data_IF_769141148690
#
_entry.id   IF_769141148690
#
_cell.length_a   1.000
_cell.length_b   1.000
_cell.length_c   1.000
_cell.angle_alpha   90.00
_cell.angle_beta   90.00
_cell.angle_gamma   90.00
#
_symmetry.space_group_name_H-M   'P 1'
#
loop_
_entity.id
_entity.type
_entity.pdbx_description
1 polymer ?
#
# COMPACT_ATOMS: atom_id res chain seq x y z
N UNK A 1 5.28 19.04 14.10
CA UNK A 1 5.99 19.65 12.82
C UNK A 1 6.43 18.81 12.48
N UNK A 2 6.56 17.46 12.37
CA UNK A 2 7.30 16.76 11.35
C UNK A 2 5.94 15.95 10.71
N UNK A 3 4.72 16.29 11.15
CA UNK A 3 3.56 15.65 10.12
C UNK A 3 3.48 15.97 9.01
N UNK A 4 3.23 17.88 8.91
CA UNK A 4 3.08 18.75 8.16
C UNK A 4 3.68 18.29 6.73
N UNK A 5 4.85 17.94 7.03
CA UNK A 5 5.89 17.69 5.48
C UNK A 5 5.37 16.58 4.96
N UNK A 6 4.78 15.42 5.55
CA UNK A 6 4.18 14.08 4.87
C UNK A 6 3.28 14.21 4.30
N UNK A 7 2.30 16.08 3.74
CA UNK A 7 1.54 15.57 3.31
C UNK A 7 1.49 16.36 1.76
N UNK A 8 2.36 17.28 2.13
CA UNK A 8 3.07 18.12 0.91
C UNK A 8 4.22 17.35 0.12
N UNK A 9 3.67 16.16 -0.44
CA UNK A 9 4.26 15.52 -1.83
C UNK A 9 4.49 15.68 -2.96
N UNK A 10 6.11 16.24 -3.01
CA UNK A 10 6.12 17.13 -4.59
C UNK A 10 6.85 15.77 -5.30
N UNK A 11 6.49 16.50 -6.93
CA UNK A 11 6.96 15.29 -7.65
C UNK A 11 8.89 15.86 -7.75
N UNK A 12 9.19 14.60 -7.55
CA UNK A 12 10.75 15.03 -7.70
C UNK A 12 11.50 15.17 -8.82
N UNK A 13 12.59 15.46 -9.86
CA UNK A 13 12.99 15.35 -10.97
C UNK A 13 13.54 13.77 -10.92
N UNK A 14 14.25 13.24 -9.90
CA UNK A 14 14.94 12.37 -10.27
C UNK A 14 13.55 11.25 -10.12
N UNK A 15 12.43 10.83 -9.71
CA UNK A 15 11.03 10.18 -10.06
C UNK A 15 10.80 10.27 -11.14
N UNK A 16 10.41 11.54 -12.20
CA UNK A 16 10.07 11.46 -13.33
C UNK A 16 11.46 10.87 -14.44
N UNK A 17 12.71 11.20 -14.58
CA UNK A 17 14.18 10.92 -14.95
C UNK A 17 13.88 8.79 -14.75
N UNK A 18 13.61 8.29 -13.39
CA UNK A 18 13.30 6.89 -13.39
C UNK A 18 12.18 6.42 -13.78
N UNK A 19 10.93 6.78 -13.82
CA UNK A 19 9.80 6.72 -14.77
C UNK A 19 9.60 6.94 -16.33
N UNK A 20 10.82 7.80 -16.69
CA UNK A 20 10.82 7.94 -18.11
C UNK A 20 11.70 6.66 -18.74
N UNK A 21 13.03 6.59 -17.90
CA UNK A 21 14.07 5.74 -18.16
C UNK A 21 13.57 4.10 -18.19
N UNK A 22 12.83 3.86 -17.30
CA UNK A 22 11.95 2.56 -16.98
C UNK A 22 11.05 2.53 -18.05
N UNK A 23 10.40 3.52 -18.69
CA UNK A 23 9.65 3.07 -19.67
C UNK A 23 10.00 3.12 -21.12
N UNK A 24 11.05 3.30 -21.02
CA UNK A 24 12.15 3.48 -22.48
C UNK A 24 11.99 2.23 -23.30
N UNK A 25 12.32 1.39 -22.34
CA UNK A 25 12.49 -0.11 -22.96
C UNK A 25 11.40 -0.81 -23.60
N UNK A 26 10.33 -0.11 -23.22
CA UNK A 26 8.88 -0.90 -23.52
C UNK A 26 8.13 -0.08 -24.47
N UNK A 27 8.11 1.48 -24.93
CA UNK A 27 7.21 2.18 -25.22
C UNK A 27 8.81 3.03 -26.53
N UNK A 28 7.98 2.38 -27.65
CA UNK A 28 8.80 3.01 -28.52
C UNK A 28 9.15 4.41 -28.96
N UNK A 29 8.04 5.45 -28.68
CA UNK A 29 7.57 6.51 -28.52
C UNK A 29 7.93 6.98 -26.74
N UNK A 30 8.70 6.61 -26.12
CA UNK A 30 8.58 7.17 -24.79
C UNK A 30 9.03 8.61 -24.77
N UNK A 31 10.07 9.15 -25.72
CA UNK A 31 10.22 10.40 -25.17
C UNK A 31 9.72 11.51 -25.62
N UNK A 32 8.72 10.97 -26.61
CA UNK A 32 7.98 11.95 -27.63
C UNK A 32 6.42 12.00 -26.28
N UNK A 33 6.40 11.21 -25.52
CA UNK A 33 5.32 10.85 -25.13
C UNK A 33 5.90 12.25 -23.44
N UNK A 34 6.53 11.18 -22.88
CA UNK A 34 7.29 12.03 -21.96
C UNK A 34 7.33 13.80 -22.09
N UNK A 35 7.88 14.26 -23.23
CA UNK A 35 7.79 15.79 -24.11
C UNK A 35 6.14 16.62 -24.05
N UNK A 36 5.02 15.55 -23.69
CA UNK A 36 3.71 16.41 -23.88
C UNK A 36 3.51 16.83 -22.42
N UNK A 37 2.54 17.48 -22.18
CA UNK A 37 1.96 18.15 -20.99
C UNK A 37 1.12 17.28 -20.00
N UNK A 38 1.71 16.85 -19.43
CA UNK A 38 1.56 15.62 -18.32
C UNK A 38 0.79 16.03 -17.26
N UNK A 39 0.01 15.26 -16.57
CA UNK A 39 -0.30 15.20 -14.89
C UNK A 39 0.20 14.32 -14.04
N UNK A 40 1.09 14.65 -12.48
CA UNK A 40 1.30 14.23 -12.27
C UNK A 40 0.28 13.80 -11.01
N UNK A 41 0.04 12.83 -10.36
CA UNK A 41 -0.06 12.50 -9.41
C UNK A 41 0.41 11.77 -8.28
N UNK A 42 1.16 12.47 -7.00
CA UNK A 42 1.97 11.71 -5.91
C UNK A 42 1.44 11.24 -4.47
N UNK A 43 1.59 9.99 -4.66
CA UNK A 43 0.50 9.29 -3.54
C UNK A 43 1.22 9.01 -2.64
N UNK A 44 1.55 8.38 -1.23
CA UNK A 44 2.00 7.59 -0.54
C UNK A 44 1.47 6.57 -0.40
N UNK A 45 2.03 5.89 -0.37
CA UNK A 45 2.64 3.86 -0.15
C UNK A 45 2.32 3.42 1.39
N UNK A 46 1.45 3.07 2.17
CA UNK A 46 1.53 2.27 3.01
C UNK A 46 2.18 0.78 3.02
N UNK A 47 3.35 0.63 4.01
CA UNK A 47 3.57 -0.55 3.79
C UNK A 47 4.16 -0.98 5.81
N UNK A 48 3.97 -2.16 5.50
CA UNK A 48 4.37 -2.87 7.21
C UNK A 48 6.07 -3.26 7.06
N UNK A 49 6.75 -3.05 8.33
CA UNK A 49 7.78 -3.27 8.44
C UNK A 49 8.58 -4.87 8.08
N UNK A 50 7.73 -5.24 7.14
CA UNK A 50 8.18 -6.80 7.04
C UNK A 50 7.75 -6.91 5.42
N UNK A 51 7.70 -5.69 4.82
CA UNK A 51 6.15 -5.38 3.90
C UNK A 51 5.30 -6.17 3.31
N UNK A 52 4.93 -7.50 3.79
CA UNK A 52 3.78 -8.14 3.87
C UNK A 52 2.47 -7.41 4.15
N UNK A 53 1.19 -7.07 3.14
CA UNK A 53 0.03 -6.80 4.22
C UNK A 53 -0.57 -7.57 4.73
N UNK A 54 -1.21 -6.63 5.81
CA UNK A 54 -1.98 -7.09 6.98
C UNK A 54 -3.09 -6.82 6.77
N UNK A 55 -4.33 -8.10 6.40
CA UNK A 55 -5.56 -8.05 6.90
C UNK A 55 -6.00 -9.10 7.80
N UNK A 56 -6.98 -9.09 7.84
CA UNK A 56 -8.15 -9.73 8.90
C UNK A 56 -8.19 -9.32 10.71
N UNK A 57 -9.08 -10.13 11.31
CA UNK A 57 -9.15 -9.62 12.06
C UNK A 57 -7.78 -9.42 13.33
N UNK A 58 -7.81 -9.10 14.39
CA UNK A 58 -6.78 -8.09 15.35
C UNK A 58 -6.80 -9.49 15.85
N UNK A 59 -6.13 -10.41 16.78
CA UNK A 59 -6.07 -11.35 17.88
C UNK A 59 -6.35 -10.60 19.28
N UNK A 60 -5.72 -9.25 19.35
CA UNK A 60 -5.86 -8.46 20.89
C UNK A 60 -7.11 -8.49 20.56
N UNK A 61 -8.32 -8.04 19.66
CA UNK A 61 -9.58 -7.19 19.38
C UNK A 61 -9.94 -8.19 18.13
N UNK A 62 -10.88 -9.24 18.10
CA UNK A 62 -11.49 -10.14 17.09
C UNK A 62 -12.83 -9.31 16.26
N UNK A 63 -12.98 -8.51 16.90
CA UNK A 63 -14.14 -7.34 16.51
C UNK A 63 -13.80 -6.57 15.43
N UNK A 64 -12.30 -6.23 15.51
CA UNK A 64 -11.18 -5.11 14.47
C UNK A 64 -11.05 -5.97 13.73
N UNK A 65 -11.97 -5.96 12.48
CA UNK A 65 -10.84 -6.30 11.13
C UNK A 65 -10.17 -5.40 10.51
N UNK A 66 -8.58 -5.86 9.83
CA UNK A 66 -7.93 -4.31 9.24
C UNK A 66 -7.71 -5.33 7.74
N UNK A 67 -7.58 -4.03 7.27
CA UNK A 67 -6.67 -3.96 5.87
C UNK A 67 -5.93 -3.26 5.66
N UNK A 68 -4.69 -3.34 5.74
CA UNK A 68 -3.96 -2.27 4.86
C UNK A 68 -2.13 -2.83 4.74
N UNK A 69 -1.43 -2.09 4.61
CA UNK A 69 -0.11 -2.48 3.82
C UNK A 69 0.41 -3.12 2.47
N UNK A 70 -0.45 -2.86 1.91
CA UNK A 70 -0.51 -3.29 0.46
C UNK A 70 0.78 -3.21 -0.30
N UNK A 71 0.56 -1.93 0.33
CA UNK A 71 2.31 -1.11 -0.78
C UNK A 71 2.01 -1.30 -2.13
N UNK A 72 3.01 -1.78 -3.15
CA UNK A 72 2.55 -1.35 -4.38
C UNK A 72 1.85 -1.88 -5.58
N UNK A 73 1.89 -3.27 -4.52
CA UNK A 73 0.82 -4.45 -4.97
C UNK A 73 -1.13 -4.62 -4.85
N UNK A 74 -1.34 -3.12 -4.10
CA UNK A 74 -2.78 -2.85 -3.23
C UNK A 74 -3.83 -3.17 -4.87
N UNK A 75 -3.56 -2.49 -5.92
CA UNK A 75 -4.31 -2.24 -6.77
C UNK A 75 -4.72 -3.87 -7.32
N UNK A 76 -3.80 -4.70 -7.18
CA UNK A 76 -3.64 -6.11 -7.90
C UNK A 76 -4.22 -6.93 -6.74
N UNK A 77 -3.97 -6.99 -5.79
CA UNK A 77 -3.98 -7.55 -4.56
C UNK A 77 -5.41 -7.66 -3.86
N UNK A 78 -6.25 -5.99 -3.98
CA UNK A 78 -6.83 -5.56 -2.50
C UNK A 78 -8.55 -6.46 -3.32
N UNK A 79 -8.92 -6.75 -4.60
CA UNK A 79 -10.07 -7.35 -4.64
C UNK A 79 -9.98 -8.46 -4.13
N UNK A 80 -8.98 -9.31 -4.48
CA UNK A 80 -8.91 -10.97 -3.46
C UNK A 80 -9.06 -10.43 -1.89
N UNK A 81 -8.72 -9.85 -1.15
CA UNK A 81 -8.94 -9.53 -0.20
C UNK A 81 -9.78 -8.83 0.40
N UNK A 82 -10.19 -8.36 -0.26
CA UNK A 82 -11.79 -7.56 -0.32
C UNK A 82 -12.56 -9.09 0.03
N UNK A 83 -12.77 -9.76 -1.57
CA UNK A 83 -13.49 -11.35 -1.28
C UNK A 83 -13.04 -12.29 0.28
N UNK A 84 -11.85 -11.99 0.29
CA UNK A 84 -11.59 -12.83 1.54
C UNK A 84 -12.16 -12.41 2.97
N UNK A 85 -12.00 -11.03 3.52
CA UNK A 85 -12.98 -10.16 4.10
C UNK A 85 -14.30 -10.51 4.03
N UNK A 86 -14.84 -9.89 2.70
CA UNK A 86 -16.35 -10.75 2.30
C UNK A 86 -17.20 -12.04 3.08
N UNK A 87 -15.95 -13.32 2.66
CA UNK A 87 -16.29 -14.55 3.18
C UNK A 87 -16.14 -14.74 4.36
N UNK A 88 -15.31 -14.14 5.17
CA UNK A 88 -14.76 -14.27 6.56
C UNK A 88 -16.63 -13.33 7.36
N UNK A 89 -16.91 -12.48 6.86
CA UNK A 89 -17.55 -11.66 7.23
C UNK A 89 -19.31 -12.86 7.74
N UNK A 90 -19.23 -13.27 6.23
CA UNK A 90 -20.55 -14.44 6.03
C UNK A 90 -20.31 -15.43 6.90
N UNK A 91 -18.89 -16.20 7.07
CA UNK A 91 -18.47 -17.59 7.31
C UNK A 91 -18.73 -17.58 8.99
N UNK A 92 -17.83 -16.24 9.22
CA UNK A 92 -16.71 -16.61 10.15
C UNK A 92 -15.81 -17.13 10.39
N UNK A 93 -15.30 -17.51 9.35
CA UNK A 93 -14.05 -18.03 9.46
C UNK A 93 -13.00 -17.75 8.23
N UNK A 94 -12.00 -17.47 7.99
CA UNK A 94 -10.91 -17.55 6.91
C UNK A 94 -10.84 -18.69 6.42
N UNK A 95 -10.93 -18.80 5.14
CA UNK A 95 -10.24 -19.82 3.92
C UNK A 95 -9.26 -18.73 3.62
N UNK A 96 -7.98 -19.82 3.87
CA UNK A 96 -6.81 -19.43 3.31
C UNK A 96 -5.21 -18.32 4.60
N UNK A 97 -4.11 -18.46 4.05
CA UNK A 97 -3.58 -17.82 4.87
C UNK A 97 -3.85 -17.16 5.26
N UNK A 98 -3.36 -16.81 6.66
CA UNK A 98 -3.88 -15.23 7.87
C UNK A 98 -2.80 -14.74 7.79
N UNK A 99 -2.40 -13.59 7.41
CA UNK A 99 -1.22 -12.49 7.29
C UNK A 99 -1.93 -12.16 8.89
N UNK A 100 -2.04 -12.72 9.62
CA UNK A 100 -2.22 -11.99 11.12
C UNK A 100 -1.05 -11.89 11.88
N UNK A 101 -0.95 -10.16 12.41
CA UNK A 101 0.09 -10.15 13.02
C UNK A 101 -0.38 -9.32 14.53
N UNK A 102 0.12 -10.02 15.26
CA UNK A 102 -0.30 -9.49 16.78
C UNK A 102 0.08 -7.93 16.86
N UNK A 103 -0.97 -7.34 17.52
CA UNK A 103 -0.84 -5.57 17.90
C UNK A 103 0.39 -5.61 18.02
N UNK A 104 1.12 -5.97 19.31
CA UNK A 104 2.24 -5.65 19.38
C UNK A 104 3.43 -5.79 18.65
N UNK A 105 3.31 -6.33 17.93
CA UNK A 105 4.41 -5.87 16.36
C UNK A 105 4.27 -4.40 16.01
N UNK A 106 3.30 -3.63 16.06
CA UNK A 106 3.14 -2.55 15.50
C UNK A 106 2.74 -1.19 16.34
N UNK A 107 2.43 -1.84 17.94
CA UNK A 107 2.63 -0.67 18.65
C UNK A 107 4.30 -0.53 19.42
N UNK A 108 5.51 -1.59 19.25
CA UNK A 108 6.37 -0.95 19.58
C UNK A 108 7.48 -0.16 19.16
N UNK A 109 7.12 0.39 18.72
CA UNK A 109 7.48 1.64 17.59
C UNK A 109 7.01 2.82 18.03
N UNK A 110 5.68 3.31 19.07
CA UNK A 110 4.94 4.27 19.46
C UNK A 110 4.96 4.50 20.83
N UNK A 111 5.93 4.72 21.54
CA UNK A 111 6.06 5.09 22.81
C UNK A 111 5.00 6.36 23.57
N UNK A 112 4.36 6.42 22.63
CA UNK A 112 3.37 7.50 23.12
C UNK A 112 1.60 6.65 22.73
N UNK A 113 1.01 5.43 22.89
CA UNK A 113 0.01 4.94 23.03
C UNK A 113 0.18 4.24 24.26
#
# INVERSE_FOLDING_TARGET
HENEQAWDLKETASAFQQLTSGTAPFLKEAEQLFKQPMHYRVGTRAYTSDFAPFFGPLPEMPHLVVASGLGSSGLTTGPFIGYQLAEYFNTGAFKGELYQKPLSQYVKNNPSL
#
